data_IF_778152883191
#
_entry.id   IF_778152883191
#
_cell.length_a   1.000
_cell.length_b   1.000
_cell.length_c   1.000
_cell.angle_alpha   90.00
_cell.angle_beta   90.00
_cell.angle_gamma   90.00
#
_symmetry.space_group_name_H-M   'P 1'
#
loop_
_entity.id
_entity.type
_entity.pdbx_description
1 polymer ?
#
# COMPACT_ATOMS: atom_id res chain seq x y z
N UNK A 1 -21.49 -11.81 -17.64
CA UNK A 1 -20.59 -11.13 -17.66
C UNK A 1 -19.18 -11.68 -17.07
N UNK A 2 -18.38 -12.32 -17.14
CA UNK A 2 -17.00 -13.03 -16.32
C UNK A 2 -15.80 -11.86 -16.84
N UNK A 3 -15.52 -10.69 -16.42
CA UNK A 3 -14.48 -10.16 -16.06
C UNK A 3 -13.10 -11.65 -16.21
N UNK A 4 -12.07 -11.43 -17.29
CA UNK A 4 -11.41 -12.13 -17.31
C UNK A 4 -10.57 -11.59 -17.83
N UNK A 5 -9.70 -11.19 -16.45
CA UNK A 5 -8.39 -10.12 -16.00
C UNK A 5 -7.37 -11.12 -16.03
N UNK A 6 -6.20 -10.83 -16.64
CA UNK A 6 -4.93 -11.56 -15.81
C UNK A 6 -5.00 -11.50 -14.61
N UNK A 7 -4.11 -12.32 -13.91
CA UNK A 7 -3.78 -12.27 -12.28
C UNK A 7 -3.51 -10.56 -11.84
N UNK A 8 -2.22 -10.26 -13.11
CA UNK A 8 -1.39 -9.06 -12.50
C UNK A 8 -2.76 -7.78 -12.36
N UNK A 9 -3.60 -7.99 -13.82
CA UNK A 9 -5.24 -6.75 -13.51
C UNK A 9 -5.67 -6.71 -12.19
N UNK A 10 -5.93 -8.12 -11.75
CA UNK A 10 -6.66 -8.33 -10.69
C UNK A 10 -5.97 -8.24 -9.28
N UNK A 11 -4.80 -8.22 -9.10
CA UNK A 11 -3.70 -7.78 -8.26
C UNK A 11 -4.05 -5.72 -8.42
N UNK A 12 -3.75 -5.26 -9.75
CA UNK A 12 -3.58 -4.11 -9.70
C UNK A 12 -4.76 -3.15 -9.02
N UNK A 13 -6.17 -4.10 -9.96
CA UNK A 13 -6.87 -3.59 -8.91
C UNK A 13 -7.50 -3.67 -7.65
N UNK A 14 -7.09 -5.00 -7.33
CA UNK A 14 -6.94 -4.85 -5.79
C UNK A 14 -6.01 -3.79 -4.60
N UNK A 15 -5.23 -3.53 -5.63
CA UNK A 15 -4.03 -2.59 -4.88
C UNK A 15 -4.91 -1.12 -5.02
N UNK A 16 -5.51 -0.73 -6.37
CA UNK A 16 -6.71 0.48 -6.37
C UNK A 16 -7.49 0.51 -5.76
N UNK A 17 -7.94 -0.41 -5.09
CA UNK A 17 -9.37 -0.68 -3.92
C UNK A 17 -8.90 0.09 -2.70
N UNK A 18 -7.68 -0.49 -2.64
CA UNK A 18 -7.05 -0.28 -0.99
C UNK A 18 -6.54 1.21 -1.07
N UNK A 19 -6.10 2.25 -2.11
CA UNK A 19 -5.52 3.22 -2.34
C UNK A 19 -6.41 4.43 -2.05
N UNK A 20 -7.38 3.53 -2.79
CA UNK A 20 -8.97 4.60 -2.37
C UNK A 20 -9.41 4.47 -1.32
N UNK A 21 -9.26 3.30 -0.21
CA UNK A 21 -9.90 3.44 1.10
C UNK A 21 -9.83 4.36 2.22
N UNK A 22 -10.68 4.90 2.71
CA UNK A 22 -10.54 6.00 4.52
C UNK A 22 -10.55 5.21 5.04
N UNK A 23 -10.23 4.14 5.21
CA UNK A 23 -9.93 3.11 6.66
C UNK A 23 -7.99 3.17 6.24
N UNK A 24 -7.06 3.45 6.97
CA UNK A 24 -5.64 3.62 7.51
C UNK A 24 -5.29 2.13 6.70
N UNK A 25 -5.01 1.54 5.69
CA UNK A 25 -4.81 0.44 5.08
C UNK A 25 -3.24 0.48 4.35
N UNK A 26 -2.80 -0.27 4.90
CA UNK A 26 -1.11 -1.13 4.31
C UNK A 26 -1.33 -2.14 3.83
N UNK A 27 -0.67 -3.09 3.03
CA UNK A 27 -0.66 -4.25 2.23
C UNK A 27 1.36 -4.53 2.06
N UNK A 28 1.56 -5.46 2.83
CA UNK A 28 2.91 -6.04 2.80
C UNK A 28 2.91 -7.49 2.43
N UNK A 29 3.63 -8.07 1.71
CA UNK A 29 4.62 -9.02 0.84
C UNK A 29 4.95 -9.93 2.52
N UNK A 30 5.16 -11.11 2.17
CA UNK A 30 6.29 -11.99 2.97
C UNK A 30 6.84 -11.43 3.25
N UNK A 31 7.94 -10.34 2.92
CA UNK A 31 9.59 -10.24 3.81
C UNK A 31 8.78 -8.56 4.34
N UNK A 32 7.74 -8.48 4.39
CA UNK A 32 7.33 -6.59 5.34
C UNK A 32 7.84 -6.04 4.10
N UNK A 33 7.71 -6.16 3.42
CA UNK A 33 8.17 -4.83 2.09
C UNK A 33 6.45 -4.70 1.60
N UNK A 34 6.56 -3.23 1.90
CA UNK A 34 4.95 -2.48 1.17
C UNK A 34 4.91 -2.50 -0.34
N UNK A 35 3.44 -2.99 -0.56
CA UNK A 35 2.76 -3.22 -1.87
C UNK A 35 2.00 -1.99 -2.42
N UNK A 36 1.19 -1.45 -1.25
CA UNK A 36 0.59 -0.57 -1.16
C UNK A 36 0.38 0.60 -0.03
N UNK A 37 -0.10 1.22 0.26
CA UNK A 37 -0.70 1.91 1.64
C UNK A 37 -1.76 2.82 0.72
N UNK A 38 -2.86 2.70 1.23
CA UNK A 38 -3.92 3.56 1.48
C UNK A 38 -3.14 5.56 1.65
N UNK A 39 -4.06 6.09 1.13
CA UNK A 39 -3.93 7.44 1.00
C UNK A 39 -4.22 7.92 2.95
N UNK A 40 -5.50 7.84 2.97
CA UNK A 40 -5.70 7.49 4.60
C UNK A 40 -4.83 7.07 5.74
N UNK A 41 -3.91 5.75 5.44
CA UNK A 41 -2.73 5.43 6.01
C UNK A 41 -1.29 6.50 5.80
N UNK A 42 -1.22 6.94 4.88
CA UNK A 42 0.17 8.49 5.07
C UNK A 42 -0.53 9.36 5.57
N UNK A 43 -1.66 9.52 5.21
CA UNK A 43 -2.35 10.83 6.47
C UNK A 43 -2.25 11.07 7.70
N UNK A 44 -2.78 9.44 8.35
CA UNK A 44 -2.64 9.32 9.68
C UNK A 44 -1.34 8.73 9.94
N UNK A 45 -0.36 8.71 9.54
CA UNK A 45 0.89 8.47 10.16
C UNK A 45 1.80 9.72 9.64
N UNK A 46 1.42 10.93 8.70
CA UNK A 46 2.08 11.64 8.40
C UNK A 46 3.64 11.27 7.30
N UNK A 47 3.26 10.38 6.59
CA UNK A 47 4.05 9.49 5.69
C UNK A 47 4.08 10.22 4.12
N UNK A 48 5.57 10.48 3.59
CA UNK A 48 5.33 10.51 2.15
C UNK A 48 4.70 9.61 1.38
N UNK A 49 3.65 9.71 0.49
CA UNK A 49 3.26 8.45 -0.27
C UNK A 49 4.51 8.00 -1.22
N UNK A 50 5.36 8.60 -1.66
CA UNK A 50 6.49 8.46 -2.34
C UNK A 50 7.43 7.41 -1.89
N UNK A 51 7.44 7.74 -0.44
CA UNK A 51 8.29 7.00 0.43
C UNK A 51 7.98 5.41 0.90
N UNK A 52 6.73 5.13 0.73
CA UNK A 52 6.00 3.83 1.42
C UNK A 52 6.16 3.02 0.26
N UNK A 53 5.80 2.85 -1.11
CA UNK A 53 6.17 1.97 -1.92
C UNK A 53 6.87 1.11 -2.04
N UNK A 54 7.60 0.15 -1.82
CA UNK A 54 8.91 -0.86 -2.07
C UNK A 54 9.86 -0.65 -0.66
N UNK A 55 9.36 -0.21 -0.02
CA UNK A 55 10.09 -0.57 1.59
C UNK A 55 9.74 -1.54 2.19
N UNK A 56 10.65 -1.50 3.27
CA UNK A 56 10.57 -2.35 5.09
C UNK A 56 9.51 -1.46 5.50
N UNK A 57 8.41 -1.97 5.97
CA UNK A 57 7.41 -1.67 6.49
C UNK A 57 8.75 -1.28 8.12
N UNK A 58 9.91 -2.01 8.48
CA UNK A 58 10.43 -1.16 9.74
C UNK A 58 11.22 0.42 9.32
N UNK A 59 11.48 0.58 8.26
CA UNK A 59 12.26 1.88 8.11
C UNK A 59 11.09 2.68 8.02
N UNK A 60 9.67 2.72 7.91
CA UNK A 60 8.71 3.50 7.97
C UNK A 60 8.13 3.68 9.37
N UNK A 61 8.42 2.60 10.63
CA UNK A 61 8.70 2.54 11.96
C UNK A 61 9.37 3.06 12.81
N UNK A 62 10.80 3.40 12.26
CA UNK A 62 12.11 3.67 12.78
C UNK A 62 11.73 5.46 12.86
N UNK A 63 10.60 6.43 12.02
CA UNK A 63 10.60 7.58 11.95
C UNK A 63 11.32 8.16 10.67
N UNK A 64 12.29 7.57 10.35
CA UNK A 64 13.64 7.43 8.61
C UNK A 64 12.39 7.94 7.65
N UNK A 65 11.06 7.90 7.99
CA UNK A 65 10.12 8.36 6.77
C UNK A 65 9.41 9.63 6.74
N UNK A 66 9.75 10.59 7.64
CA UNK A 66 9.51 11.21 7.80
C UNK A 66 10.17 12.20 6.47
#
# INVERSE_FOLDING_TARGET
>A
MAVTASTSEQFDFALALIKSSDTPLLVLDKDLVILAGSSSFCSAFQIDPTAVKGNSMSVLGSGAAA
#
